data_IF_506521257711
#
_entry.id   IF_506521257711
#
_cell.length_a   1.000
_cell.length_b   1.000
_cell.length_c   1.000
_cell.angle_alpha   90.00
_cell.angle_beta   90.00
_cell.angle_gamma   90.00
#
_symmetry.space_group_name_H-M   'P 1'
#
loop_
_entity.id
_entity.type
_entity.pdbx_description
1 polymer ?
#
# COMPACT_ATOMS: atom_id res chain seq x y z
N UNK A 1 -13.71 17.71 -7.61
CA UNK A 1 -12.16 18.73 -7.93
C UNK A 1 -11.59 18.07 -8.43
N UNK A 2 -10.41 18.11 -9.46
CA UNK A 2 -9.77 17.75 -10.54
C UNK A 2 -8.19 17.28 -10.02
N UNK A 3 -8.22 16.37 -9.99
CA UNK A 3 -6.91 15.34 -10.32
C UNK A 3 -5.52 14.83 -11.78
N UNK A 4 -4.55 15.38 -11.46
CA UNK A 4 -3.73 14.62 -12.14
C UNK A 4 -2.45 13.54 -11.63
N UNK A 5 -3.02 12.30 -12.07
CA UNK A 5 -1.87 11.15 -11.89
C UNK A 5 -1.28 10.30 -12.09
N UNK A 6 0.65 10.84 -12.17
CA UNK A 6 1.23 10.14 -12.65
C UNK A 6 1.17 8.77 -12.22
N UNK A 7 1.21 7.89 -13.22
CA UNK A 7 2.01 6.34 -13.06
C UNK A 7 3.50 6.27 -12.88
N UNK A 8 4.16 5.32 -12.53
CA UNK A 8 5.29 4.79 -12.61
C UNK A 8 5.72 4.58 -14.02
N UNK A 9 7.15 5.68 -14.25
CA UNK A 9 7.78 5.41 -15.88
C UNK A 9 8.14 3.86 -15.75
N UNK A 10 8.46 2.94 -14.72
CA UNK A 10 8.90 1.52 -15.28
C UNK A 10 7.76 0.54 -15.20
N UNK A 11 6.70 0.89 -15.05
CA UNK A 11 5.37 0.04 -14.99
C UNK A 11 4.45 0.42 -15.84
N UNK A 12 3.75 -0.70 -15.99
CA UNK A 12 2.17 -0.61 -16.58
C UNK A 12 1.12 -0.24 -15.66
N UNK A 13 0.22 0.38 -15.70
CA UNK A 13 -0.77 0.66 -14.42
C UNK A 13 -1.68 -0.06 -15.16
N UNK A 14 -1.90 -0.88 -14.68
CA UNK A 14 -2.92 -2.29 -15.01
C UNK A 14 -3.11 -2.96 -13.30
N UNK A 15 -4.28 -4.29 -13.54
CA UNK A 15 -4.61 -5.33 -12.44
C UNK A 15 -3.67 -6.10 -12.43
N UNK A 16 -2.73 -6.41 -14.12
CA UNK A 16 -2.26 -7.75 -13.98
C UNK A 16 -0.62 -7.09 -13.35
N UNK A 17 -0.01 -6.14 -12.99
CA UNK A 17 0.97 -5.47 -12.61
C UNK A 17 0.74 -5.57 -11.17
N UNK A 18 0.72 -6.41 -10.44
CA UNK A 18 0.71 -6.51 -8.92
C UNK A 18 1.84 -6.90 -8.59
N UNK A 19 2.93 -6.59 -9.18
CA UNK A 19 4.31 -7.15 -8.57
C UNK A 19 4.92 -5.48 -8.02
N UNK A 20 4.41 -4.20 -8.08
CA UNK A 20 4.81 -3.06 -7.56
C UNK A 20 3.14 -2.45 -6.69
N UNK A 21 3.93 -2.05 -5.56
CA UNK A 21 2.77 -1.70 -4.43
C UNK A 21 2.29 -0.53 -4.62
N UNK A 22 3.21 0.48 -5.65
CA UNK A 22 2.90 1.57 -6.47
C UNK A 22 2.12 1.69 -7.23
N UNK A 23 2.45 0.90 -8.31
CA UNK A 23 1.42 1.32 -9.46
C UNK A 23 0.04 0.72 -8.86
N UNK A 24 0.12 -0.39 -7.77
CA UNK A 24 -1.46 -1.25 -7.56
C UNK A 24 -2.25 0.23 -7.04
N UNK A 25 -1.47 1.28 -6.44
CA UNK A 25 -2.04 2.00 -5.28
C UNK A 25 -2.30 3.37 -6.54
N UNK A 26 -1.76 3.80 -7.48
CA UNK A 26 -2.70 4.52 -8.51
C UNK A 26 -3.45 4.09 -9.16
N UNK A 27 -3.41 2.98 -9.82
CA UNK A 27 -4.53 2.42 -10.11
C UNK A 27 -5.82 2.66 -9.53
N UNK A 28 -5.56 2.42 -7.95
CA UNK A 28 -7.16 1.92 -7.22
C UNK A 28 -7.43 3.46 -7.03
N UNK A 29 -6.32 4.19 -6.55
CA UNK A 29 -7.00 5.66 -6.12
C UNK A 29 -7.34 6.32 -6.94
N UNK A 30 -6.79 6.72 -8.45
CA UNK A 30 -7.44 7.00 -10.03
C UNK A 30 -8.61 6.38 -10.02
N UNK A 31 -9.36 4.99 -9.79
CA UNK A 31 -10.42 4.13 -9.85
C UNK A 31 -11.71 5.24 -8.77
N UNK A 32 -11.00 4.88 -7.66
CA UNK A 32 -11.83 5.29 -6.44
C UNK A 32 -12.19 6.96 -6.67
N UNK A 33 -11.13 7.85 -6.77
CA UNK A 33 -11.71 9.32 -6.97
C UNK A 33 -12.41 9.19 -8.25
N UNK A 34 -12.53 8.56 -9.07
CA UNK A 34 -13.01 8.85 -10.12
C UNK A 34 -14.82 8.44 -10.25
N UNK A 35 -14.82 6.67 -8.97
CA UNK A 35 -16.55 6.43 -8.93
C UNK A 35 -16.96 7.44 -7.85
N UNK A 36 -15.89 8.37 -6.84
CA UNK A 36 -16.16 9.54 -6.40
C UNK A 36 -16.78 10.68 -7.29
N UNK A 37 -16.73 10.80 -8.04
CA UNK A 37 -17.08 11.72 -9.27
C UNK A 37 -16.36 12.85 -9.78
N UNK A 38 -15.01 12.63 -9.16
CA UNK A 38 -13.71 13.65 -9.63
C UNK A 38 -13.56 13.80 -11.02
N UNK A 39 -13.17 14.26 -11.69
CA UNK A 39 -12.02 14.37 -12.60
C UNK A 39 -10.78 14.23 -12.67
N UNK A 40 -10.71 12.73 -12.74
CA UNK A 40 -9.08 12.49 -13.15
C UNK A 40 -8.21 12.13 -14.14
N UNK A 41 -7.13 12.86 -14.14
CA UNK A 41 -6.37 12.68 -15.58
C UNK A 41 -5.58 11.37 -14.71
N UNK A 42 -5.14 10.27 -15.55
CA UNK A 42 -3.84 9.44 -15.59
C UNK A 42 -3.10 9.58 -16.50
N UNK A 43 -1.47 10.23 -16.06
CA UNK A 43 -0.35 9.99 -17.08
C UNK A 43 0.26 8.77 -16.78
N UNK A 44 0.57 8.03 -17.93
CA UNK A 44 1.13 6.62 -17.84
C UNK A 44 1.62 5.64 -19.23
N UNK A 45 1.96 4.26 -18.95
CA UNK A 45 2.27 3.62 -19.82
C UNK A 45 0.97 3.52 -21.15
N UNK A 46 1.30 3.56 -22.30
CA UNK A 46 0.35 3.24 -23.65
C UNK A 46 -0.25 2.17 -23.04
N UNK A 47 0.01 0.69 -22.61
CA UNK A 47 -0.93 -0.28 -22.29
C UNK A 47 -1.70 -0.16 -21.37
N UNK A 48 -1.52 1.30 -20.19
CA UNK A 48 -2.15 1.25 -19.30
C UNK A 48 -3.54 1.12 -19.11
N UNK A 49 -4.65 0.54 -18.43
CA UNK A 49 -5.45 0.35 -18.54
C UNK A 49 -6.39 0.63 -16.50
N UNK A 50 -6.86 1.89 -16.86
CA UNK A 50 -6.81 2.94 -15.49
C UNK A 50 -8.40 3.58 -15.76
N UNK A 51 -9.10 3.37 -14.75
CA UNK A 51 -10.71 3.80 -14.23
C UNK A 51 -10.42 5.34 -13.75
N UNK A 52 -10.70 6.47 -15.03
CA UNK A 52 -10.33 7.53 -15.03
C UNK A 52 -11.31 8.72 -15.83
N UNK A 53 -10.85 9.86 -15.91
CA UNK A 53 -11.82 10.76 -17.01
C UNK A 53 -11.03 10.64 -18.48
N UNK A 54 -9.93 10.99 -17.85
CA UNK A 54 -8.48 10.94 -19.31
C UNK A 54 -7.20 10.27 -18.87
N UNK A 55 -6.51 8.99 -19.77
CA UNK A 55 -5.65 8.58 -19.83
C UNK A 55 -4.90 9.03 -20.75
N UNK A 56 -3.91 10.19 -20.51
CA UNK A 56 -2.51 10.32 -21.02
C UNK A 56 -1.51 9.70 -21.39
N UNK A 57 -0.84 9.56 -22.48
CA UNK A 57 0.26 8.48 -23.07
C UNK A 57 1.39 9.14 -22.73
N UNK A 58 2.70 8.83 -22.29
CA UNK A 58 3.46 9.77 -21.57
C UNK A 58 4.80 8.53 -21.78
N UNK A 59 4.46 7.30 -21.25
CA UNK A 59 5.72 6.18 -21.68
C UNK A 59 5.27 5.39 -22.58
N UNK A 60 5.93 4.50 -23.60
CA UNK A 60 6.22 3.76 -24.54
C UNK A 60 7.11 2.30 -24.29
N UNK A 61 6.28 0.98 -25.16
CA UNK A 61 7.47 -0.05 -24.73
C UNK A 61 8.51 -0.09 -25.03
N UNK A 62 9.10 1.14 -26.27
CA UNK A 62 10.54 1.54 -26.92
C UNK A 62 11.26 2.05 -25.69
N UNK A 63 10.95 2.93 -24.39
CA UNK A 63 10.96 3.45 -23.51
C UNK A 63 11.68 1.91 -22.53
N UNK A 64 10.89 1.42 -22.05
CA UNK A 64 11.48 0.52 -21.23
C UNK A 64 12.31 -0.66 -21.55
N UNK A 65 11.79 -0.58 -23.16
CA UNK A 65 12.66 -1.62 -24.15
C UNK A 65 14.31 -0.78 -23.94
N UNK A 66 14.41 0.13 -24.00
CA UNK A 66 15.61 0.88 -23.99
C UNK A 66 16.35 0.81 -22.87
N UNK A 67 15.45 1.26 -21.32
CA UNK A 67 16.05 1.38 -20.47
C UNK A 67 16.87 -0.06 -19.50
N UNK A 68 15.67 -0.93 -19.71
CA UNK A 68 15.83 -2.42 -19.08
C UNK A 68 15.65 -3.48 -19.91
N UNK A 69 16.05 -3.40 -21.15
CA UNK A 69 15.81 -4.44 -22.63
C UNK A 69 14.89 -5.82 -22.18
N UNK A 70 14.95 -6.65 -22.69
CA UNK A 70 13.94 -7.46 -22.81
C UNK A 70 14.09 -8.15 -21.67
N UNK A 71 12.63 -8.18 -20.18
CA UNK A 71 12.70 -8.77 -19.09
C UNK A 71 11.20 -9.31 -19.38
N UNK A 72 10.51 -10.30 -18.39
CA UNK A 72 9.18 -10.70 -18.28
C UNK A 72 8.99 -10.53 -16.65
N UNK A 73 8.59 -9.32 -16.63
CA UNK A 73 7.88 -8.75 -15.16
C UNK A 73 7.09 -9.93 -14.52
N UNK A 74 6.33 -10.62 -15.14
CA UNK A 74 5.91 -11.86 -14.70
C UNK A 74 6.46 -12.63 -14.17
N UNK A 75 8.04 -13.30 -14.58
CA UNK A 75 8.80 -13.75 -13.80
C UNK A 75 9.97 -13.61 -13.68
N UNK A 76 10.75 -12.41 -13.79
CA UNK A 76 11.34 -11.34 -12.75
C UNK A 76 10.89 -10.36 -12.08
N UNK A 77 11.75 -9.91 -11.22
CA UNK A 77 12.00 -8.71 -10.82
C UNK A 77 11.58 -7.67 -11.37
N UNK A 78 10.65 -6.36 -11.31
CA UNK A 78 10.88 -5.61 -12.20
C UNK A 78 12.47 -4.57 -12.03
N UNK A 79 12.90 -4.19 -12.62
CA UNK A 79 13.90 -3.08 -12.64
C UNK A 79 13.57 -1.72 -12.67
N UNK A 80 14.48 -0.65 -12.24
CA UNK A 80 13.78 0.61 -12.10
C UNK A 80 14.92 1.46 -11.59
N UNK A 81 15.54 2.25 -12.23
CA UNK A 81 16.52 3.21 -11.52
C UNK A 81 15.92 5.15 -12.04
N UNK A 82 15.65 5.58 -10.97
CA UNK A 82 15.04 6.82 -11.08
C UNK A 82 16.05 8.12 -12.40
N UNK A 83 17.18 7.75 -12.01
CA UNK A 83 17.69 8.17 -13.07
C UNK A 83 18.00 7.93 -14.53
N UNK A 84 17.04 6.67 -14.67
CA UNK A 84 17.22 5.97 -16.47
C UNK A 84 16.60 6.94 -17.24
N UNK A 85 16.49 6.52 -18.57
CA UNK A 85 16.34 7.12 -19.97
C UNK A 85 14.57 7.35 -20.00
N UNK A 86 13.90 5.76 -19.41
CA UNK A 86 12.78 5.85 -19.18
C UNK A 86 11.97 7.12 -18.09
N UNK A 87 12.81 7.16 -16.70
CA UNK A 87 12.36 8.25 -16.19
C UNK A 87 12.38 9.55 -16.73
N UNK A 88 13.56 9.42 -17.15
CA UNK A 88 13.76 11.41 -18.00
C UNK A 88 12.52 11.63 -18.95
N UNK A 89 12.44 10.39 -19.79
CA UNK A 89 11.03 10.68 -20.99
C UNK A 89 9.85 10.65 -20.37
N UNK A 90 9.69 10.09 -19.59
CA UNK A 90 8.13 10.08 -18.42
C UNK A 90 7.82 11.36 -17.92
N UNK A 91 9.14 11.91 -17.42
CA UNK A 91 8.99 12.77 -16.29
C UNK A 91 8.56 14.33 -17.91
N UNK A 92 9.65 14.09 -18.80
CA UNK A 92 9.80 15.64 -19.95
C UNK A 92 8.32 15.78 -20.50
N UNK A 93 7.71 14.44 -20.83
CA UNK A 93 6.63 14.17 -21.51
C UNK A 93 5.19 14.58 -20.40
N UNK A 94 5.01 13.51 -19.34
CA UNK A 94 4.41 14.61 -18.42
C UNK A 94 4.29 15.48 -17.83
N UNK A 95 5.93 16.70 -17.92
CA UNK A 95 5.31 17.79 -17.80
C UNK A 95 5.17 18.43 -18.80
N UNK A 96 4.92 17.76 -20.42
CA UNK A 96 4.84 19.05 -21.63
C UNK A 96 3.25 18.98 -21.66
N UNK A 97 2.27 17.13 -20.95
CA UNK A 97 1.00 17.46 -20.93
C UNK A 97 0.47 18.10 -19.72
N UNK A 98 1.03 18.14 -18.43
CA UNK A 98 0.08 19.26 -17.41
C UNK A 98 0.23 20.82 -17.93
N UNK A 99 1.01 20.98 -18.64
CA UNK A 99 1.19 21.85 -19.09
C UNK A 99 -0.14 22.42 -19.85
N UNK A 100 -0.41 21.20 -20.41
CA UNK A 100 -2.01 21.32 -21.97
C UNK A 100 -2.98 21.71 -20.60
N UNK A 101 -3.19 21.02 -19.58
CA UNK A 101 -4.15 20.38 -18.93
C UNK A 101 -4.36 21.50 -17.69
N UNK A 102 -3.47 21.46 -17.03
CA UNK A 102 -4.03 21.52 -15.74
C UNK A 102 -4.13 23.26 -15.40
N UNK A 103 -5.02 23.17 -14.42
CA UNK A 103 -5.51 24.87 -13.92
C UNK A 103 -5.36 25.11 -12.52
N UNK A 104 -5.63 26.31 -12.37
CA UNK A 104 -5.00 26.74 -10.85
C UNK A 104 -6.39 26.17 -9.80
N UNK A 105 -5.64 25.49 -9.00
CA UNK A 105 -6.42 24.79 -7.65
C UNK A 105 -6.56 23.06 -7.98
N UNK A 106 -5.82 22.87 -8.92
CA UNK A 106 -5.80 21.27 -9.19
C UNK A 106 -5.13 20.69 -8.52
N UNK A 107 -4.64 19.27 -8.28
CA UNK A 107 -4.29 18.24 -7.10
C UNK A 107 -3.30 17.72 -8.32
N UNK A 108 -2.12 17.64 -7.87
CA UNK A 108 -1.09 16.73 -8.31
C UNK A 108 -0.45 15.84 -7.33
N UNK A 109 -1.15 14.20 -7.92
CA UNK A 109 -0.81 13.27 -6.61
C UNK A 109 0.26 12.48 -7.12
N UNK A 110 1.34 12.58 -6.37
CA UNK A 110 3.00 11.30 -6.16
C UNK A 110 2.89 10.73 -5.96
N UNK A 111 2.97 9.72 -6.55
CA UNK A 111 2.82 7.93 -5.80
C UNK A 111 4.44 7.72 -5.51
N UNK A 112 5.65 8.24 -5.83
CA UNK A 112 6.37 7.46 -6.20
C UNK A 112 8.03 8.82 -5.58
N UNK A 113 8.01 9.86 -5.02
CA UNK A 113 8.54 10.20 -4.26
C UNK A 113 9.11 11.23 -5.58
N UNK A 114 10.99 10.51 -4.96
CA UNK A 114 11.82 10.80 -5.97
C UNK A 114 11.78 10.39 -7.11
N UNK A 115 11.31 9.60 -7.57
CA UNK A 115 10.62 9.30 -9.01
C UNK A 115 10.11 10.32 -9.60
N UNK A 116 9.41 11.27 -9.06
CA UNK A 116 8.64 11.93 -9.48
C UNK A 116 9.03 13.69 -9.39
N UNK A 117 10.52 13.79 -8.86
CA UNK A 117 11.02 14.89 -8.51
C UNK A 117 10.81 16.18 -9.74
N UNK A 118 11.30 15.94 -11.00
CA UNK A 118 11.07 16.75 -11.85
C UNK A 118 10.00 17.22 -12.10
N UNK A 119 8.92 16.54 -11.57
CA UNK A 119 7.83 16.58 -12.56
C UNK A 119 7.01 17.66 -11.18
N UNK A 120 7.41 17.82 -9.69
CA UNK A 120 7.09 18.10 -8.68
C UNK A 120 8.03 19.69 -8.83
N UNK A 121 9.12 19.60 -9.31
CA UNK A 121 9.71 21.00 -9.37
C UNK A 121 9.49 21.48 -10.93
N UNK A 122 8.51 20.85 -11.84
CA UNK A 122 7.92 21.72 -12.77
C UNK A 122 6.62 22.28 -12.28
N UNK A 123 5.45 22.00 -11.52
CA UNK A 123 4.53 22.27 -11.31
C UNK A 123 3.97 22.61 -9.89
N UNK A 124 4.94 23.81 -9.66
CA UNK A 124 4.48 23.95 -7.79
C UNK A 124 3.24 25.04 -8.03
N UNK A 125 2.75 25.26 -9.25
CA UNK A 125 1.90 26.44 -9.18
C UNK A 125 0.30 25.31 -8.90
N UNK A 126 0.17 23.94 -8.71
CA UNK A 126 -0.88 23.23 -8.33
C UNK A 126 -0.47 22.33 -6.81
N UNK A 127 -1.41 22.02 -6.25
CA UNK A 127 -1.48 21.40 -5.23
C UNK A 127 -0.33 19.81 -5.23
N UNK A 128 0.76 20.23 -4.91
CA UNK A 128 1.77 19.06 -4.98
C UNK A 128 0.92 17.77 -3.78
N UNK A 129 0.87 17.13 -3.94
CA UNK A 129 0.18 16.09 -2.66
C UNK A 129 1.55 14.58 -2.65
N UNK A 130 2.34 14.58 -1.98
CA UNK A 130 3.17 12.73 -1.68
C UNK A 130 1.88 12.04 -1.78
N UNK A 131 1.71 11.29 -2.42
CA UNK A 131 0.39 10.24 -1.43
C UNK A 131 0.88 9.04 -1.35
N UNK A 132 0.43 8.04 -0.52
CA UNK A 132 0.69 6.80 -0.06
C UNK A 132 2.03 6.30 -0.20
N UNK A 133 3.04 7.27 0.58
CA UNK A 133 4.38 7.43 1.24
C UNK A 133 4.90 5.89 2.24
N UNK A 134 5.30 4.77 2.01
CA UNK A 134 5.67 3.90 2.08
C UNK A 134 7.29 3.77 2.22
N UNK A 135 7.96 4.66 2.35
CA UNK A 135 9.09 4.58 1.55
C UNK A 135 10.06 5.58 2.77
N UNK A 136 11.66 5.77 3.36
CA UNK A 136 12.01 6.29 3.92
C UNK A 136 12.15 7.64 3.25
N UNK A 137 12.80 7.86 1.82
CA UNK A 137 12.78 9.12 1.06
C UNK A 137 11.87 9.83 0.51
N UNK A 138 11.07 10.41 1.63
CA UNK A 138 10.25 11.62 1.01
C UNK A 138 10.68 12.80 0.52
N UNK A 139 10.02 12.94 -0.50
CA UNK A 139 10.22 14.90 -0.92
C UNK A 139 10.52 15.58 0.08
N UNK A 140 11.59 16.98 0.02
CA UNK A 140 11.25 17.96 0.82
C UNK A 140 10.20 18.92 1.02
N UNK A 141 9.82 19.66 1.94
CA UNK A 141 8.69 20.17 2.00
C UNK A 141 8.37 21.40 0.76
N UNK A 142 9.26 21.62 0.30
CA UNK A 142 9.65 22.93 -0.95
C UNK A 142 8.60 22.35 -1.80
N UNK A 143 8.53 20.94 -2.54
CA UNK A 143 8.65 20.09 -3.38
C UNK A 143 7.16 19.49 -3.27
N UNK A 144 7.31 19.12 -2.32
CA UNK A 144 5.50 18.17 -2.01
C UNK A 144 5.05 18.79 -0.10
N UNK A 145 4.59 19.61 0.01
CA UNK A 145 4.26 20.19 1.09
C UNK A 145 3.14 19.21 2.03
N UNK A 146 2.31 18.18 1.02
CA UNK A 146 1.22 17.60 1.77
C UNK A 146 1.53 16.24 1.45
N UNK A 147 1.73 15.60 2.40
CA UNK A 147 1.71 14.07 2.78
C UNK A 147 1.14 13.26 3.40
N UNK A 148 0.39 12.34 2.44
CA UNK A 148 0.42 11.16 2.94
C UNK A 148 0.92 9.41 3.07
N UNK A 149 1.13 9.55 4.28
CA UNK A 149 1.65 8.26 4.88
C UNK A 149 0.51 7.26 4.99
N UNK A 150 1.15 5.56 4.75
CA UNK A 150 0.47 4.51 4.84
C UNK A 150 0.42 4.25 6.30
N UNK A 151 0.84 4.64 7.23
CA UNK A 151 0.61 4.59 8.68
C UNK A 151 1.47 5.27 9.33
N UNK A 152 1.55 5.21 10.44
CA UNK A 152 2.09 6.17 11.66
C UNK A 152 3.44 5.45 12.27
N UNK A 153 3.26 4.06 11.80
CA UNK A 153 4.92 3.09 11.79
C UNK A 153 5.76 4.06 10.89
N UNK A 154 5.49 4.28 9.48
CA UNK A 154 6.18 4.57 8.34
C UNK A 154 6.71 6.16 8.81
N UNK A 155 5.52 6.79 9.24
CA UNK A 155 5.63 8.34 9.33
C UNK A 155 6.56 8.40 10.61
N UNK A 156 6.92 7.68 12.00
CA UNK A 156 7.46 8.21 12.97
C UNK A 156 8.83 7.64 12.45
N UNK A 157 9.03 6.81 11.65
CA UNK A 157 10.49 6.31 11.39
C UNK A 157 11.01 7.41 10.29
N UNK A 158 10.46 7.79 9.57
CA UNK A 158 10.58 8.80 8.71
C UNK A 158 11.30 10.31 9.22
N UNK A 159 10.03 10.55 10.56
CA UNK A 159 10.96 11.31 11.28
C UNK A 159 11.78 11.19 12.09
N UNK A 160 12.18 10.10 12.73
CA UNK A 160 12.84 10.12 13.25
C UNK A 160 14.35 9.41 12.85
N UNK A 161 14.18 9.56 11.42
CA UNK A 161 15.76 9.39 10.45
C UNK A 161 15.92 10.58 9.95
N UNK A 162 14.76 11.66 10.19
CA UNK A 162 15.50 13.06 9.86
C UNK A 162 16.59 14.09 10.59
N UNK A 163 16.95 13.30 11.81
CA UNK A 163 17.49 13.61 12.90
C UNK A 163 17.05 15.35 13.37
N UNK A 164 15.87 15.59 12.64
CA UNK A 164 15.68 16.66 13.59
C UNK A 164 15.36 17.19 15.15
N UNK A 165 16.19 18.13 15.62
CA UNK A 165 16.31 18.23 17.04
C UNK A 165 14.72 18.47 17.89
N UNK A 166 13.94 19.37 16.81
CA UNK A 166 12.64 19.36 16.77
C UNK A 166 11.47 18.70 15.68
N UNK A 167 11.04 17.55 16.65
CA UNK A 167 10.34 17.15 15.29
C UNK A 167 9.26 18.16 15.43
N UNK A 168 9.17 18.82 14.54
CA UNK A 168 8.08 19.85 13.98
C UNK A 168 7.03 18.78 13.31
N UNK A 169 5.72 18.44 14.11
CA UNK A 169 4.90 17.95 14.35
C UNK A 169 4.42 18.98 12.28
N UNK A 170 4.50 18.39 11.30
CA UNK A 170 4.17 19.17 9.94
C UNK A 170 2.36 18.96 10.37
N UNK A 171 1.77 19.38 10.59
CA UNK A 171 0.19 19.61 10.94
C UNK A 171 -0.64 19.32 9.48
N UNK A 172 0.12 19.51 8.37
CA UNK A 172 -0.15 19.16 6.73
C UNK A 172 0.22 17.78 6.62
N UNK A 173 0.63 16.78 7.44
CA UNK A 173 1.12 15.78 7.56
C UNK A 173 -0.04 14.39 7.85
N UNK A 174 -0.95 13.74 7.02
CA UNK A 174 -1.93 12.92 7.42
C UNK A 174 -1.20 11.04 7.55
N UNK A 175 -2.58 10.48 7.86
CA UNK A 175 -1.65 8.86 7.95
C UNK A 175 -3.01 8.31 7.02
N UNK A 176 -3.53 8.03 5.98
CA UNK A 176 -4.44 7.29 5.59
C UNK A 176 -3.82 5.79 5.14
N UNK A 177 -4.38 4.89 5.34
CA UNK A 177 -3.74 3.57 4.84
C UNK A 177 -4.31 2.99 3.51
N UNK A 178 -3.71 2.43 3.02
CA UNK A 178 -4.07 1.90 1.70
C UNK A 178 -4.62 0.82 1.41
N UNK A 179 -5.48 1.07 0.61
CA UNK A 179 -7.04 0.64 -0.15
C UNK A 179 -6.90 -0.42 -0.79
N UNK A 180 -8.46 -1.32 -0.60
CA UNK A 180 -8.16 -2.61 -1.63
C UNK A 180 -9.96 -2.34 -1.99
N UNK A 181 -11.00 -3.02 -3.01
CA UNK A 181 -11.62 -3.17 -3.18
C UNK A 181 -12.14 -4.37 -2.72
N UNK A 182 -13.27 -4.81 -1.83
CA UNK A 182 -13.96 -6.20 -1.37
C UNK A 182 -14.59 -6.79 -2.98
N UNK A 183 -14.90 -6.43 -4.00
CA UNK A 183 -15.02 -7.21 -4.71
C UNK A 183 -13.79 -8.01 -5.58
N UNK A 184 -12.60 -7.26 -5.05
CA UNK A 184 -11.33 -8.34 -5.62
C UNK A 184 -11.23 -9.81 -5.07
N UNK A 185 -12.15 -9.71 -4.26
CA UNK A 185 -11.76 -10.68 -2.97
C UNK A 185 -12.97 -12.09 -3.12
N UNK A 186 -13.10 -12.86 -3.26
CA UNK A 186 -14.05 -13.87 -3.31
C UNK A 186 -15.06 -14.41 -2.26
N UNK A 187 -15.76 -15.02 -2.14
CA UNK A 187 -16.38 -15.42 -1.26
C UNK A 187 -15.18 -16.19 0.04
N UNK A 188 -15.92 -15.99 1.25
CA UNK A 188 -14.85 -16.49 2.82
C UNK A 188 -15.39 -18.25 2.49
N UNK A 189 -14.46 -18.67 2.61
CA UNK A 189 -14.15 -20.41 3.08
C UNK A 189 -13.67 -20.77 4.47
N UNK A 190 -13.96 -22.22 4.45
CA UNK A 190 -13.68 -22.54 6.15
C UNK A 190 -12.11 -22.39 6.39
N UNK A 191 -11.20 -22.43 4.96
CA UNK A 191 -9.50 -22.74 5.08
C UNK A 191 -9.27 -23.66 4.89
N UNK A 192 -8.54 -24.11 4.13
CA UNK A 192 -7.65 -25.78 4.05
C UNK A 192 -6.69 -26.20 5.16
N UNK A 193 -6.07 -27.25 5.01
CA UNK A 193 -4.91 -27.69 5.99
C UNK A 193 -3.69 -26.83 5.67
N UNK A 194 -3.69 -25.66 5.35
CA UNK A 194 -1.87 -24.98 4.86
C UNK A 194 -2.33 -23.26 5.74
N UNK A 195 -1.00 -23.30 5.94
CA UNK A 195 -0.50 -21.47 5.99
C UNK A 195 0.06 -21.03 5.09
N UNK A 196 0.06 -19.90 4.95
CA UNK A 196 0.33 -18.88 3.44
C UNK A 196 1.09 -18.42 4.07
N UNK A 197 2.39 -17.69 2.76
CA UNK A 197 3.10 -17.05 2.49
C UNK A 197 3.47 -16.91 1.33
N UNK A 198 2.95 -14.91 1.34
CA UNK A 198 3.32 -14.42 0.09
C UNK A 198 4.23 -12.93 0.01
N UNK A 199 5.32 -13.21 -0.67
CA UNK A 199 6.80 -11.85 -0.72
C UNK A 199 7.62 -12.47 -1.59
N UNK A 200 8.38 -11.82 -1.35
CA UNK A 200 9.81 -11.94 -2.12
C UNK A 200 10.07 -13.06 -1.03
N UNK A 201 11.05 -14.10 -1.39
CA UNK A 201 11.69 -15.19 -0.24
C UNK A 201 13.24 -14.18 -0.24
N UNK A 202 12.76 -13.72 0.85
CA UNK A 202 14.18 -13.38 1.70
C UNK A 202 14.28 -13.46 3.23
N UNK A 203 15.31 -13.31 4.03
CA UNK A 203 15.55 -13.36 5.15
C UNK A 203 14.99 -11.94 5.71
N UNK A 204 14.90 -10.84 5.05
CA UNK A 204 14.20 -9.38 6.10
C UNK A 204 12.68 -9.79 6.03
N UNK A 205 11.93 -10.80 4.67
CA UNK A 205 10.38 -10.90 5.26
C UNK A 205 10.28 -12.05 5.96
N UNK A 206 11.49 -12.26 6.48
CA UNK A 206 11.39 -13.10 7.63
C UNK A 206 10.84 -15.07 7.22
N UNK A 207 10.38 -15.11 5.65
CA UNK A 207 10.39 -16.47 5.27
C UNK A 207 11.00 -17.60 6.35
N UNK A 208 12.20 -17.78 6.59
CA UNK A 208 12.91 -18.52 7.77
C UNK A 208 12.53 -19.05 8.46
N UNK A 209 11.69 -17.89 9.24
CA UNK A 209 10.83 -17.74 10.51
C UNK A 209 9.77 -18.79 10.35
N UNK A 210 8.94 -18.61 9.14
CA UNK A 210 7.85 -18.94 8.90
C UNK A 210 7.80 -20.76 8.52
N UNK A 211 9.17 -20.64 7.78
CA UNK A 211 9.77 -21.92 7.55
C UNK A 211 9.84 -23.08 8.69
N UNK A 212 10.18 -22.82 9.85
CA UNK A 212 10.90 -23.09 11.01
C UNK A 212 9.89 -23.57 11.94
N UNK A 213 8.91 -22.16 11.73
CA UNK A 213 7.54 -22.14 13.00
C UNK A 213 6.14 -23.08 12.51
N UNK A 214 6.34 -23.11 10.65
CA UNK A 214 5.11 -23.90 10.03
C UNK A 214 5.57 -25.80 10.40
N UNK A 215 7.29 -25.76 10.32
CA UNK A 215 7.61 -27.25 10.68
C UNK A 215 7.62 -27.38 11.88
N UNK A 216 7.77 -26.98 12.98
CA UNK A 216 7.46 -26.91 14.80
C UNK A 216 5.58 -27.02 14.91
N UNK A 217 5.11 -26.41 13.96
CA UNK A 217 3.33 -26.96 14.14
C UNK A 217 3.19 -27.72 13.45
N UNK A 218 3.69 -28.57 12.60
CA UNK A 218 3.50 -29.36 12.00
C UNK A 218 2.41 -29.62 10.77
N UNK A 219 2.29 -27.96 10.32
CA UNK A 219 1.58 -27.60 9.53
C UNK A 219 2.28 -27.37 7.64
N UNK A 220 1.13 -27.87 7.04
CA UNK A 220 1.57 -27.58 5.69
C UNK A 220 1.64 -25.86 5.31
N UNK A 221 3.40 -25.92 4.23
CA UNK A 221 3.61 -24.42 4.41
C UNK A 221 3.68 -24.18 2.72
N UNK A 222 2.75 -22.99 2.04
CA UNK A 222 2.58 -22.64 1.10
C UNK A 222 3.41 -21.35 0.62
N UNK A 223 4.34 -21.31 -0.38
CA UNK A 223 5.41 -20.07 -0.56
C UNK A 223 4.69 -19.50 -2.00
N UNK A 224 4.38 -18.25 -2.04
CA UNK A 224 4.25 -18.10 -3.04
C UNK A 224 4.71 -16.55 -3.82
N UNK A 225 6.32 -16.76 -4.43
CA UNK A 225 7.03 -15.58 -4.84
C UNK A 225 7.90 -15.81 -5.29
N UNK A 226 8.66 -14.75 -5.53
CA UNK A 226 9.96 -15.38 -6.10
C UNK A 226 11.20 -15.02 -5.07
N UNK A 227 12.15 -15.63 -5.57
CA UNK A 227 13.38 -15.66 -4.84
C UNK A 227 13.90 -17.22 -4.55
N UNK A 228 15.01 -17.58 -3.92
CA UNK A 228 15.28 -18.77 -3.17
C UNK A 228 15.35 -19.40 -2.38
N UNK A 229 14.71 -20.41 -1.62
CA UNK A 229 14.04 -20.69 -0.30
C UNK A 229 15.55 -20.87 0.38
N UNK A 230 16.64 -21.87 -0.61
CA UNK A 230 17.46 -22.60 0.01
C UNK A 230 18.46 -21.65 0.22
N UNK A 231 18.60 -20.50 -0.13
CA UNK A 231 19.75 -19.28 0.25
C UNK A 231 19.00 -18.37 1.74
N UNK A 232 18.16 -18.99 2.06
CA UNK A 232 17.06 -18.24 2.95
C UNK A 232 16.96 -19.26 4.12
N UNK A 233 16.23 -20.62 3.72
CA UNK A 233 16.50 -21.66 5.16
C UNK A 233 17.23 -22.77 4.77
N UNK A 234 17.55 -23.28 5.94
CA UNK A 234 18.68 -24.56 5.56
C UNK A 234 17.96 -25.34 6.85
N UNK A 235 16.99 -25.66 7.27
CA UNK A 235 15.65 -26.13 8.08
C UNK A 235 15.07 -27.54 6.79
N UNK A 236 14.13 -28.55 7.57
CA UNK A 236 13.28 -29.51 7.05
C UNK A 236 12.21 -28.58 5.94
N UNK A 237 12.29 -29.22 4.83
CA UNK A 237 11.57 -29.10 3.91
C UNK A 237 10.36 -29.67 2.88
N UNK A 238 10.38 -30.89 3.60
CA UNK A 238 9.44 -31.41 3.29
C UNK A 238 8.01 -31.11 3.36
N UNK A 239 7.54 -30.20 4.50
CA UNK A 239 6.25 -29.48 4.81
C UNK A 239 5.92 -28.28 3.88
N UNK A 240 7.02 -27.96 2.92
CA UNK A 240 7.11 -26.71 1.87
C UNK A 240 6.68 -27.08 0.74
N UNK A 241 5.62 -26.57 -0.09
CA UNK A 241 5.18 -26.47 -1.38
C UNK A 241 5.66 -24.89 -1.82
N UNK A 242 6.63 -25.08 -3.22
CA UNK A 242 6.73 -23.59 -3.68
C UNK A 242 6.13 -23.82 -4.49
N UNK A 243 5.07 -22.62 -4.61
CA UNK A 243 4.02 -22.02 -5.56
C UNK A 243 5.09 -21.42 -6.74
N UNK A 244 5.68 -20.54 -6.20
CA UNK A 244 6.44 -19.31 -7.30
C UNK A 244 5.61 -18.49 -7.42
N UNK A 245 5.54 -17.88 -8.82
CA UNK A 245 4.87 -16.70 -8.83
C UNK A 245 3.39 -16.90 -9.25
N UNK A 246 3.11 -16.27 -7.87
CA UNK A 246 1.30 -16.46 -8.51
C UNK A 246 0.36 -15.32 -8.67
N UNK A 247 -0.19 -15.17 -10.13
CA UNK A 247 -0.86 -14.38 -10.24
C UNK A 247 -2.52 -13.76 -10.09
N UNK A 248 -2.65 -12.94 -10.14
CA UNK A 248 -3.70 -12.03 -9.02
C UNK A 248 -4.88 -13.35 -8.86
N UNK A 249 -5.36 -14.35 -9.81
CA UNK A 249 -6.71 -15.03 -9.52
C UNK A 249 -5.66 -16.37 -8.61
N UNK A 250 -4.10 -16.64 -8.69
CA UNK A 250 -3.60 -17.48 -7.67
C UNK A 250 -3.91 -17.43 -6.78
N UNK A 251 -3.68 -15.79 -6.39
CA UNK A 251 -3.21 -14.93 -4.78
C UNK A 251 -4.08 -15.01 -4.46
N UNK A 252 -5.82 -15.17 -4.72
CA UNK A 252 -7.11 -14.76 -4.28
C UNK A 252 -7.58 -16.26 -3.55
N UNK A 253 -7.11 -17.15 -4.50
CA UNK A 253 -7.31 -18.63 -4.40
C UNK A 253 -6.60 -19.27 -3.13
N UNK A 254 -5.08 -19.08 -3.08
CA UNK A 254 -3.97 -19.19 -2.27
C UNK A 254 -4.42 -18.55 -0.94
N UNK A 255 -4.91 -17.43 -0.79
CA UNK A 255 -5.48 -16.43 0.46
C UNK A 255 -6.51 -16.70 1.43
N UNK A 256 -7.49 -16.54 0.57
CA UNK A 256 -9.14 -17.65 0.42
C UNK A 256 -9.47 -19.00 1.53
N UNK A 257 -8.17 -19.60 0.71
CA UNK A 257 -8.05 -21.04 1.19
C UNK A 257 -7.26 -21.58 2.07
N UNK A 258 -6.57 -20.70 2.91
CA UNK A 258 -5.11 -20.50 3.58
C UNK A 258 -6.59 -20.51 4.87
N UNK A 259 -5.29 -21.31 6.04
CA UNK A 259 -6.06 -21.23 7.26
C UNK A 259 -5.49 -19.97 7.89
N UNK A 260 -4.28 -19.59 7.38
CA UNK A 260 -3.69 -17.77 8.01
C UNK A 260 -2.64 -17.77 6.78
N UNK A 261 -2.49 -16.45 6.26
CA UNK A 261 -1.45 -15.36 6.13
C UNK A 261 -0.42 -15.51 7.19
N UNK A 262 1.13 -15.79 7.04
CA UNK A 262 1.65 -15.84 7.85
C UNK A 262 2.87 -14.57 7.54
N UNK A 263 3.32 -13.84 7.99
CA UNK A 263 4.31 -12.49 7.58
C UNK A 263 4.93 -11.94 8.93
N UNK A 264 6.58 -13.15 8.39
CA UNK A 264 7.60 -12.16 10.04
C UNK A 264 8.64 -11.37 9.24
N UNK A 265 8.19 -10.12 8.84
CA UNK A 265 9.15 -9.02 8.62
C UNK A 265 9.85 -8.94 9.27
N UNK A 266 11.05 -8.55 9.07
CA UNK A 266 12.31 -8.63 10.03
C UNK A 266 12.59 -6.50 10.12
N UNK A 267 11.91 -6.31 9.23
CA UNK A 267 12.35 -4.37 9.28
C UNK A 267 10.60 -4.13 9.82
N UNK A 268 10.89 -2.64 9.88
CA UNK A 268 9.39 -1.40 9.73
C UNK A 268 8.35 -2.11 8.40
N UNK A 269 7.93 -2.82 8.64
CA UNK A 269 6.46 -3.19 7.23
C UNK A 269 5.56 -1.29 7.61
N UNK A 270 6.08 -0.64 6.34
CA UNK A 270 5.30 0.48 6.24
C UNK A 270 3.89 0.60 5.87
N UNK A 271 2.83 -0.72 5.66
CA UNK A 271 1.84 -1.19 5.52
C UNK A 271 1.55 -2.65 5.52
N UNK A 272 1.90 -3.30 4.53
CA UNK A 272 1.91 -4.69 4.48
C UNK A 272 1.08 -5.25 4.09
N UNK A 273 0.73 -4.64 2.75
CA UNK A 273 -0.70 -4.68 1.64
C UNK A 273 -1.25 -5.84 1.43
N UNK A 274 -0.56 -6.96 1.46
CA UNK A 274 -1.14 -8.53 1.79
C UNK A 274 -1.85 -8.98 2.60
N UNK A 275 -1.52 -8.21 3.68
CA UNK A 275 -2.57 -9.08 5.20
C UNK A 275 -3.43 -8.51 5.22
N UNK A 276 -3.77 -7.03 4.56
CA UNK A 276 -5.02 -6.46 4.26
C UNK A 276 -5.65 -7.32 3.10
N UNK A 277 -5.15 -7.88 2.09
CA UNK A 277 -5.55 -8.85 1.00
C UNK A 277 -6.03 -9.72 1.81
N UNK A 278 -5.17 -10.43 2.12
CA UNK A 278 -5.89 -11.86 3.25
C UNK A 278 -7.09 -11.18 4.07
N UNK A 279 -6.97 -10.30 4.99
CA UNK A 279 -8.29 -10.04 5.52
C UNK A 279 -9.30 -9.32 4.84
N UNK A 280 -9.08 -9.46 4.18
CA UNK A 280 -10.80 -9.37 2.93
C UNK A 280 -10.65 -10.20 2.25
N UNK A 281 -10.29 -11.37 2.00
CA UNK A 281 -10.31 -12.87 1.88
C UNK A 281 -10.95 -13.82 2.75
N UNK A 282 -11.03 -13.09 4.43
CA UNK A 282 -11.52 -13.33 5.60
C UNK A 282 -10.72 -14.39 5.94
N UNK A 283 -9.50 -14.13 5.36
CA UNK A 283 -8.09 -15.23 6.14
C UNK A 283 -7.71 -14.65 7.27
N UNK A 284 -7.39 -15.14 8.85
CA UNK A 284 -6.52 -14.33 9.64
C UNK A 284 -5.29 -14.24 9.09
N UNK A 285 -4.50 -13.12 9.87
CA UNK A 285 -2.65 -13.08 9.24
C UNK A 285 -1.72 -13.16 11.13
N UNK A 286 -1.03 -14.11 10.74
CA UNK A 286 -0.22 -13.73 12.13
C UNK A 286 1.20 -13.20 11.65
N UNK A 287 1.19 -12.23 12.32
CA UNK A 287 2.31 -11.19 11.66
C UNK A 287 3.69 -10.95 13.05
N UNK A 288 4.66 -10.33 12.13
CA UNK A 288 5.37 -9.30 13.31
C UNK A 288 4.82 -8.63 14.27
N UNK A 289 5.29 -8.25 15.68
CA UNK A 289 4.75 -7.15 15.94
C UNK A 289 5.19 -5.70 15.93
N UNK A 290 5.74 -5.60 14.60
CA UNK A 290 5.98 -4.19 14.23
C UNK A 290 5.93 -3.61 13.46
N UNK A 291 5.97 -2.01 13.07
CA UNK A 291 5.61 -1.68 12.18
C UNK A 291 4.16 -1.77 12.19
N UNK A 292 3.80 -1.03 10.95
CA UNK A 292 1.84 -1.38 10.75
C UNK A 292 1.00 -2.33 11.16
N UNK A 293 1.85 -3.21 11.22
CA UNK A 293 1.11 -4.31 11.96
C UNK A 293 0.17 -4.56 13.39
N UNK A 294 1.44 -3.36 13.99
CA UNK A 294 1.45 -3.31 15.49
C UNK A 294 -0.03 -2.18 15.26
N UNK A 295 -0.49 -1.46 14.01
CA UNK A 295 -1.61 -0.70 14.25
C UNK A 295 -2.88 -1.24 14.02
N UNK A 296 -2.90 -2.16 12.80
CA UNK A 296 -4.30 -2.73 12.23
C UNK A 296 -4.28 -4.29 12.65
N UNK A 297 -3.07 -4.80 12.82
CA UNK A 297 -3.18 -6.45 13.51
C UNK A 297 -4.03 -6.64 14.81
N UNK A 298 -5.09 -6.46 15.30
CA UNK A 298 -5.93 -6.61 16.32
C UNK A 298 -5.56 -8.06 17.16
N UNK A 299 -5.34 -7.94 18.14
CA UNK A 299 -4.56 -9.33 18.51
C UNK A 299 -5.89 -10.06 19.01
N UNK A 300 -5.98 -11.51 18.39
CA UNK A 300 -7.05 -12.46 18.68
C UNK A 300 -8.31 -12.19 18.45
N UNK A 301 -8.33 -11.07 17.50
CA UNK A 301 -9.52 -10.48 16.19
C UNK A 301 -9.42 -10.81 15.09
N UNK A 302 -7.95 -10.74 14.51
CA UNK A 302 -7.54 -10.51 12.81
C UNK A 302 -7.35 -11.36 12.81
N UNK A 303 -6.28 -11.61 13.93
CA UNK A 303 -4.56 -12.34 13.89
C UNK A 303 -4.05 -12.75 14.91
N UNK A 304 -2.78 -12.68 14.99
CA UNK A 304 -1.78 -12.58 15.89
C UNK A 304 -0.47 -12.54 15.91
N UNK A 305 -0.55 -10.70 16.77
CA UNK A 305 0.80 -10.56 16.45
C UNK A 305 2.17 -11.24 17.47
N UNK A 306 3.38 -11.81 16.73
CA UNK A 306 4.24 -12.40 17.25
C UNK A 306 5.85 -11.89 17.42
N UNK A 307 6.23 -11.98 18.36
CA UNK A 307 8.07 -11.65 18.77
C UNK A 307 8.59 -12.74 18.58
N UNK A 308 8.22 -13.92 18.79
CA UNK A 308 9.11 -15.15 19.46
C UNK A 308 8.51 -16.16 18.27
N UNK A 309 9.73 -17.23 17.89
CA UNK A 309 9.34 -18.29 17.07
C UNK A 309 8.01 -18.99 17.99
N UNK A 310 8.31 -19.49 19.13
CA UNK A 310 6.89 -19.83 19.62
C UNK A 310 5.96 -19.27 19.74
N UNK A 311 5.71 -18.04 19.59
CA UNK A 311 4.39 -17.56 19.44
C UNK A 311 4.12 -17.39 18.09
N UNK A 312 4.67 -17.86 17.27
CA UNK A 312 4.16 -18.02 15.56
C UNK A 312 3.58 -19.57 16.01
N UNK A 313 4.67 -20.69 16.70
CA UNK A 313 3.81 -21.87 16.72
C UNK A 313 2.39 -22.00 17.17
N UNK A 314 2.61 -21.45 18.54
CA UNK A 314 1.14 -21.06 19.36
C UNK A 314 -0.11 -20.53 17.81
N UNK A 315 0.43 -19.23 17.62
CA UNK A 315 -0.64 -18.79 16.60
C UNK A 315 -1.00 -19.50 15.44
N UNK A 316 -0.09 -20.44 14.36
CA UNK A 316 -0.77 -21.42 13.94
C UNK A 316 -1.54 -22.61 14.25
N UNK A 317 -1.13 -22.60 15.50
CA UNK A 317 -2.15 -23.94 16.23
C UNK A 317 -3.29 -23.55 16.50
N UNK A 318 -3.77 -22.35 16.78
CA UNK A 318 -4.67 -21.75 17.60
C UNK A 318 -5.34 -20.63 16.42
N UNK A 319 -5.08 -20.29 14.92
CA UNK A 319 -6.18 -19.54 14.23
C UNK A 319 -7.20 -19.66 14.38
N UNK A 320 -7.61 -21.28 13.91
CA UNK A 320 -8.63 -21.41 13.70
C UNK A 320 -10.10 -21.11 14.82
N UNK A 321 -8.99 -20.78 15.95
CA UNK A 321 -10.24 -19.59 16.73
C UNK A 321 -10.81 -18.31 16.68
N UNK A 322 -10.53 -18.12 15.07
CA UNK A 322 -10.82 -16.51 14.99
C UNK A 322 -11.68 -16.57 13.41
N UNK A 323 -12.82 -15.84 14.05
CA UNK A 323 -14.04 -15.76 13.10
C UNK A 323 -13.92 -15.08 11.99
N UNK A 324 -13.47 -15.51 10.26
CA UNK A 324 -13.61 -15.58 9.31
C UNK A 324 -14.36 -14.41 8.82
N UNK A 325 -15.58 -14.36 9.12
CA UNK A 325 -16.75 -13.17 8.65
C UNK A 325 -16.42 -12.30 9.54
N UNK A 326 -16.30 -12.01 10.53
CA UNK A 326 -15.41 -10.55 11.68
C UNK A 326 -14.19 -10.00 10.70
N UNK A 327 -12.92 -11.13 10.72
CA UNK A 327 -12.03 -10.38 9.86
C UNK A 327 -12.08 -9.60 8.70
N UNK A 328 -12.80 -10.32 8.02
CA UNK A 328 -13.31 -9.58 6.33
C UNK A 328 -14.17 -7.90 6.91
N UNK A 329 -15.24 -8.14 7.77
CA UNK A 329 -15.62 -7.30 7.96
C UNK A 329 -15.07 -5.83 8.60
N UNK A 330 -14.04 -5.99 9.58
CA UNK A 330 -13.06 -5.48 10.07
C UNK A 330 -12.23 -4.80 8.68
N UNK A 331 -11.93 -5.93 7.61
CA UNK A 331 -11.05 -4.91 6.51
C UNK A 331 -11.46 -4.22 5.83
N UNK A 332 -12.98 -4.80 5.66
CA UNK A 332 -14.24 -3.42 4.47
C UNK A 332 -14.49 -2.30 5.82
N UNK A 333 -14.30 -2.28 6.74
CA UNK A 333 -14.60 -1.32 7.31
C UNK A 333 -13.76 -0.20 7.17
N UNK A 334 -12.43 -0.76 7.56
CA UNK A 334 -11.31 -0.10 7.54
C UNK A 334 -10.28 0.51 6.47
N UNK A 335 -10.40 -0.62 5.53
CA UNK A 335 -9.23 -0.77 4.43
C UNK A 335 -10.62 -0.67 2.84
N UNK A 336 -11.45 -0.74 2.54
CA UNK A 336 -12.53 -0.61 1.50
C UNK A 336 -11.97 0.56 0.73
N UNK A 337 -11.59 0.08 -0.88
CA UNK A 337 -11.43 1.81 -1.19
C UNK A 337 -12.75 3.02 -1.24
N UNK A 338 -13.63 2.97 -0.95
CA UNK A 338 -14.30 3.52 -0.53
C UNK A 338 -14.50 4.55 0.82
N UNK A 339 -14.14 3.46 1.99
CA UNK A 339 -13.96 4.40 2.84
C UNK A 339 -12.51 5.27 2.88
N UNK A 340 -11.67 4.53 2.65
CA UNK A 340 -10.07 5.30 2.36
C UNK A 340 -10.42 6.80 1.08
N UNK A 341 -11.35 6.55 0.67
CA UNK A 341 -10.85 7.38 -0.64
C UNK A 341 -12.51 8.79 -0.11
N UNK A 342 -12.90 8.19 1.00
CA UNK A 342 -13.77 9.72 1.75
C UNK A 342 -12.37 10.13 2.92
N UNK A 343 -11.72 9.68 2.83
CA UNK A 343 -10.72 10.44 3.95
C UNK A 343 -9.67 10.89 2.86
N UNK A 344 -9.41 10.71 2.19
CA UNK A 344 -8.85 11.26 1.08
C UNK A 344 -9.04 12.50 0.34
N UNK A 345 -10.90 12.66 0.37
CA UNK A 345 -11.46 13.65 -0.06
C UNK A 345 -11.38 14.49 1.47
N UNK A 346 -11.51 14.51 2.20
CA UNK A 346 -11.89 15.11 3.26
C UNK A 346 -9.91 15.72 3.41
N UNK A 347 -9.05 15.19 3.53
CA UNK A 347 -7.89 16.05 3.32
C UNK A 347 -7.54 16.35 2.29
N UNK A 348 -8.20 16.41 1.27
CA UNK A 348 -8.26 17.43 -0.09
C UNK A 348 -9.23 18.49 0.35
N UNK A 349 -10.10 18.39 0.87
CA UNK A 349 -10.85 19.67 0.93
C UNK A 349 -10.10 20.83 1.87
N UNK A 350 -9.48 20.13 3.17
CA UNK A 350 -8.60 20.59 4.00
C UNK A 350 -7.38 21.86 3.61
N UNK A 351 -7.11 21.23 2.73
CA UNK A 351 -5.57 21.65 1.30
C UNK A 351 -6.66 22.63 1.15
N UNK A 352 -7.41 22.63 -0.17
CA UNK A 352 -8.18 23.91 -0.26
C UNK A 352 -8.58 24.60 0.43
N UNK A 353 -9.09 24.89 1.60
CA UNK A 353 -9.89 25.30 3.13
C UNK A 353 -8.58 26.17 3.11
N UNK A 354 -7.00 25.61 3.09
CA UNK A 354 -5.81 25.91 3.77
C UNK A 354 -5.34 27.20 2.55
N UNK A 355 -5.93 26.96 1.01
CA UNK A 355 -5.12 27.76 0.11
C UNK A 355 -6.14 29.07 0.05
N UNK A 356 -7.10 28.97 0.41
CA UNK A 356 -8.69 30.21 0.70
C UNK A 356 -8.43 31.10 1.71
N UNK A 357 -7.49 30.73 2.68
CA UNK A 357 -6.98 31.33 3.53
C UNK A 357 -8.28 31.21 5.14
N UNK A 358 -8.89 29.98 4.92
CA UNK A 358 -10.05 29.37 6.28
C UNK A 358 -9.06 28.64 6.63
N UNK A 359 -7.58 28.09 6.99
CA UNK A 359 -6.65 27.24 7.05
C UNK A 359 -6.83 26.56 8.09
N UNK A 360 -5.75 26.34 9.12
CA UNK A 360 -5.81 25.21 10.13
C UNK A 360 -6.26 26.11 11.31
N UNK A 361 -6.71 27.00 11.34
CA UNK A 361 -7.36 27.92 12.66
C UNK A 361 -8.56 27.84 12.55
N UNK A 362 -10.29 27.46 11.50
CA UNK A 362 -10.91 28.06 10.99
C UNK A 362 -11.59 26.88 11.09
N UNK A 363 -10.99 25.54 10.51
CA UNK A 363 -11.45 24.25 10.37
C UNK A 363 -12.76 23.54 11.53
N UNK A 364 -12.52 23.87 12.59
CA UNK A 364 -12.74 23.56 13.73
C UNK A 364 -14.21 23.08 13.78
N UNK A 365 -14.92 22.62 12.62
CA UNK A 365 -16.51 22.66 12.76
C UNK A 365 -16.82 21.41 12.11
N UNK A 366 -15.44 20.72 11.48
CA UNK A 366 -15.99 19.20 10.80
C UNK A 366 -15.10 17.92 11.66
N UNK A 367 -15.98 17.41 11.70
CA UNK A 367 -15.83 16.06 11.81
C UNK A 367 -15.12 15.38 10.63
N UNK A 368 -13.49 14.91 11.29
CA UNK A 368 -12.80 14.37 10.40
C UNK A 368 -13.02 13.09 10.76
N UNK A 369 -13.34 12.13 9.97
CA UNK A 369 -13.60 10.79 9.77
C UNK A 369 -11.99 9.88 9.76
N UNK A 370 -10.62 10.60 9.48
CA UNK A 370 -9.46 9.96 9.87
C UNK A 370 -9.20 10.03 11.25
N UNK A 371 -9.94 10.81 12.58
CA UNK A 371 -9.53 10.53 13.72
C UNK A 371 -10.25 10.26 14.30
N UNK A 372 -10.91 9.09 13.70
CA UNK A 372 -12.67 8.16 14.46
C UNK A 372 -13.50 9.47 15.31
N UNK A 373 -14.78 8.86 15.13
CA UNK A 373 -15.70 9.44 16.37
C UNK A 373 -15.13 9.15 17.84
N UNK A 374 -14.63 9.79 17.96
CA UNK A 374 -14.21 9.78 19.48
C UNK A 374 -15.73 10.20 20.35
N UNK A 375 -17.04 8.93 20.17
CA UNK A 375 -17.63 9.66 21.26
C UNK A 375 -17.17 10.02 22.43
N UNK A 376 -17.02 10.78 22.83
CA UNK A 376 -16.87 11.14 24.37
C UNK A 376 -18.09 11.27 25.33
N UNK A 377 -19.83 10.92 24.74
CA UNK A 377 -20.56 10.58 25.46
C UNK A 377 -20.34 9.72 26.26
N UNK A 378 -19.90 8.38 26.26
CA UNK A 378 -19.54 7.31 27.28
C UNK A 378 -18.52 7.44 27.96
N UNK A 379 -18.38 8.80 27.85
CA UNK A 379 -16.72 9.23 29.17
C UNK A 379 -17.87 10.29 30.52
N UNK A 380 -18.69 10.83 29.65
CA UNK A 380 -19.54 11.74 30.90
C UNK A 380 -20.68 10.65 31.31
N UNK A 381 -20.99 9.42 31.00
CA UNK A 381 -22.39 8.80 31.75
C UNK A 381 -22.18 8.26 32.93
N UNK A 382 -20.90 8.27 33.62
CA UNK A 382 -20.75 8.08 35.12
C UNK A 382 -20.23 9.04 35.98
N UNK A 383 -21.26 10.29 35.79
CA UNK A 383 -21.02 10.92 36.94
C UNK A 383 -22.63 11.40 37.53
#
# INVERSE_FOLDING_TARGET
MRFHCPGLAHTVTSHEYNACAFTQKVLKLCAGLHAAGHEVIHYGHEESQVQCSEHVTVSYNRDLKAAYGSYNWRKEFFRHDTGDVAYRNFADRCNAELRLRKQPGDFLLIPFGWGHKTICEANQDVHVVESGIGYPWVLPRELARWKVYESYAVRNAVHGASRVERANNDDYEVVIPNYFDPDDFGPITPGQDYVLYIGRITRAKGVHIVAEAAHRAGLKLKIAGQGNLATEYNGPTEHIELIGYADVEMRRELMRNAQALVIASQYIEPFGGVAVEAMMSGTPIITSDTGAFSEYNVQGRTGYRCRTLGQYVWAMKNVQLLDRVRIRRYAIDNFSTQNVVEKYEEYFQLIEDTRLGHGWYEGWNRDFIWLGETDFSALYEES
#
